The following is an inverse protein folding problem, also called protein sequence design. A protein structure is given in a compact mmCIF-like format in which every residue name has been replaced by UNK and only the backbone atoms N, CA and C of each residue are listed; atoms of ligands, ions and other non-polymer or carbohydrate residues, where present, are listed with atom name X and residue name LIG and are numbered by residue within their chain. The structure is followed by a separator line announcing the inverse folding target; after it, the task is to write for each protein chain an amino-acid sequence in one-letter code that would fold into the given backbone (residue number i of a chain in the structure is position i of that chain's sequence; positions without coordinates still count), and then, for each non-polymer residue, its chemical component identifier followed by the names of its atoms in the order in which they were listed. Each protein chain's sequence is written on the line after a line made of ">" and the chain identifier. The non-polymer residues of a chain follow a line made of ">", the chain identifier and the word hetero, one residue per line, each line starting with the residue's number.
data_IF_970371045696
#
_entry.id   IF_970371045696
#
_cell.length_a   1.000
_cell.length_b   1.000
_cell.length_c   1.000
_cell.angle_alpha   90.00
_cell.angle_beta   90.00
_cell.angle_gamma   90.00
#
_symmetry.space_group_name_H-M   'P 1'
#
loop_
_entity.id
_entity.type
_entity.pdbx_description
1 polymer ?
#
# COMPACT_ATOMS: atom_id res chain seq x y z
N UNK A 1 17.98 -15.77 28.91
CA UNK A 1 18.09 -15.58 27.84
C UNK A 1 16.88 -16.55 26.69
N UNK A 2 16.00 -15.71 26.90
CA UNK A 2 15.38 -16.91 25.87
C UNK A 2 14.39 -15.88 24.78
N UNK A 3 14.91 -15.70 23.52
CA UNK A 3 14.22 -15.30 22.37
C UNK A 3 13.14 -15.52 22.07
N UNK A 4 11.64 -14.78 22.62
CA UNK A 4 10.95 -16.11 22.15
C UNK A 4 10.39 -16.16 20.48
N UNK A 5 10.45 -16.66 20.38
CA UNK A 5 10.22 -17.06 18.64
C UNK A 5 9.66 -16.46 17.29
N UNK A 6 9.85 -15.48 16.46
CA UNK A 6 9.48 -14.83 15.94
C UNK A 6 8.62 -15.60 15.18
N UNK A 7 7.19 -15.74 15.73
CA UNK A 7 6.21 -16.49 14.58
C UNK A 7 6.03 -15.87 12.74
N UNK A 8 6.85 -16.48 11.64
CA UNK A 8 6.84 -16.27 10.67
C UNK A 8 5.48 -16.05 10.12
N UNK A 9 4.82 -14.85 10.32
CA UNK A 9 3.01 -14.70 9.90
C UNK A 9 3.20 -15.06 8.40
N UNK A 10 3.21 -16.18 7.65
CA UNK A 10 3.53 -16.64 6.15
C UNK A 10 1.59 -16.12 5.70
N UNK A 11 1.42 -15.29 6.10
CA UNK A 11 -0.19 -14.84 5.40
C UNK A 11 0.35 -14.36 4.32
N UNK A 12 0.65 -13.98 3.01
CA UNK A 12 0.42 -13.06 2.18
C UNK A 12 -0.77 -12.65 2.27
N UNK A 13 -1.36 -11.48 2.45
CA UNK A 13 -2.39 -10.60 1.95
C UNK A 13 -2.44 -10.13 0.49
N UNK A 14 -3.90 -9.92 0.65
CA UNK A 14 -3.94 -9.18 -1.14
C UNK A 14 -3.33 -8.18 -0.83
N UNK A 15 -3.20 -7.33 0.03
CA UNK A 15 -2.21 -6.13 -0.56
C UNK A 15 -0.71 -6.13 -0.37
N UNK A 16 -0.32 -6.92 0.30
CA UNK A 16 1.26 -7.20 -0.09
C UNK A 16 1.35 -7.80 -1.51
N UNK A 17 0.55 -8.59 -1.83
CA UNK A 17 0.61 -9.69 -3.29
C UNK A 17 0.59 -8.56 -4.53
N UNK A 18 0.07 -7.34 -4.31
CA UNK A 18 -0.25 -6.10 -5.22
C UNK A 18 0.72 -5.21 -4.83
N UNK A 19 1.57 -4.85 -4.32
CA UNK A 19 2.47 -3.80 -3.45
C UNK A 19 3.72 -4.66 -3.91
N UNK A 20 4.19 -6.43 -4.43
CA UNK A 20 4.86 -6.87 -4.93
C UNK A 20 4.63 -7.11 -6.78
N UNK A 21 3.55 -6.32 -7.37
CA UNK A 21 3.44 -6.43 -8.42
C UNK A 21 4.54 -5.72 -9.20
N UNK A 22 5.02 -5.98 -10.28
CA UNK A 22 5.52 -5.42 -11.19
C UNK A 22 4.32 -4.04 -11.79
N UNK A 23 5.14 -2.88 -12.10
CA UNK A 23 4.66 -1.71 -12.39
C UNK A 23 3.27 -2.16 -13.67
N UNK A 24 4.35 -2.63 -14.40
CA UNK A 24 3.53 -2.60 -16.35
C UNK A 24 2.20 -3.85 -15.65
N UNK A 25 2.10 -4.41 -14.28
CA UNK A 25 1.41 -5.53 -14.65
C UNK A 25 0.30 -4.76 -13.59
N UNK A 26 0.92 -4.54 -12.53
CA UNK A 26 -0.31 -3.11 -12.10
C UNK A 26 -0.82 -2.15 -12.51
N UNK A 27 -0.59 -1.70 -13.88
CA UNK A 27 -0.86 -0.95 -14.50
C UNK A 27 -1.96 -1.79 -15.28
N UNK A 28 -1.77 -2.42 -16.06
CA UNK A 28 -2.96 -3.45 -16.61
C UNK A 28 -3.93 -3.78 -16.16
N UNK A 29 -3.79 -5.03 -14.62
CA UNK A 29 -4.98 -5.27 -14.15
C UNK A 29 -5.73 -4.78 -12.61
N UNK A 30 -4.59 -3.78 -12.04
CA UNK A 30 -5.54 -2.86 -10.86
C UNK A 30 -6.28 -1.61 -12.12
N UNK A 31 -7.79 -2.06 -10.83
CA UNK A 31 -8.67 -0.56 -10.71
C UNK A 31 -7.65 0.79 -10.45
N UNK A 32 -8.13 1.78 -10.58
CA UNK A 32 -7.36 2.92 -10.63
C UNK A 32 -7.03 3.62 -9.06
N UNK A 33 -8.74 2.89 -8.23
CA UNK A 33 -8.59 3.27 -6.56
C UNK A 33 -7.79 1.87 -5.67
N UNK A 34 -7.45 0.11 -6.34
CA UNK A 34 -6.53 -0.33 -6.18
C UNK A 34 -4.80 0.40 -6.40
N UNK A 35 -4.60 0.83 -7.36
CA UNK A 35 -3.41 1.29 -8.13
C UNK A 35 -2.93 2.29 -6.75
N UNK A 36 -3.82 3.54 -6.69
CA UNK A 36 -3.84 4.22 -5.49
C UNK A 36 -3.61 3.84 -4.41
N UNK A 37 -4.09 2.91 -3.37
CA UNK A 37 -4.06 2.09 -2.76
C UNK A 37 -2.92 1.21 -2.39
N UNK A 38 -2.25 0.80 -3.17
CA UNK A 38 -1.10 0.24 -3.32
C UNK A 38 0.18 1.27 -3.76
N UNK A 39 -0.14 2.50 -3.62
CA UNK A 39 0.80 3.68 -4.15
C UNK A 39 1.35 4.17 -2.66
N UNK A 40 -0.25 4.32 -1.75
CA UNK A 40 -0.15 4.61 -0.62
C UNK A 40 0.33 3.44 0.67
N UNK A 41 0.16 2.36 0.12
CA UNK A 41 0.77 1.19 1.12
C UNK A 41 1.81 0.73 0.49
N UNK A 42 2.68 1.24 -0.14
CA UNK A 42 4.00 0.93 -0.53
C UNK A 42 4.82 1.67 0.67
N UNK A 43 4.31 3.34 0.24
CA UNK A 43 5.34 4.36 0.93
C UNK A 43 4.19 5.08 2.58
N UNK A 44 3.45 3.82 3.16
CA UNK A 44 2.88 4.55 3.88
C UNK A 44 3.56 4.92 5.31
N UNK A 45 5.00 4.94 5.24
CA UNK A 45 5.90 5.23 6.35
C UNK A 45 6.45 6.67 5.99
N UNK A 46 6.10 6.98 5.03
CA UNK A 46 6.35 8.20 4.73
C UNK A 46 5.04 9.62 5.07
N UNK A 47 3.89 8.99 4.99
CA UNK A 47 2.61 9.40 5.06
C UNK A 47 1.95 9.69 6.59
N UNK A 48 1.96 8.31 6.83
CA UNK A 48 1.12 7.84 8.10
C UNK A 48 2.01 8.99 9.12
N UNK A 49 1.02 8.87 10.13
CA UNK A 49 1.40 9.24 11.26
C UNK A 49 1.50 8.26 12.22
N UNK A 50 2.96 7.91 13.25
CA UNK A 50 2.95 6.35 13.90
C UNK A 50 2.09 6.98 15.46
N UNK A 51 2.15 5.91 15.64
CA UNK A 51 0.67 6.00 16.96
C UNK A 51 1.07 4.08 18.02
N UNK A 52 0.95 4.15 18.78
CA UNK A 52 0.96 2.72 19.61
C UNK A 52 0.43 1.13 18.92
N UNK A 53 -0.81 1.97 18.47
CA UNK A 53 -1.56 1.11 17.13
C UNK A 53 -1.05 0.23 15.98
N UNK A 54 -0.33 1.39 15.56
CA UNK A 54 0.30 0.90 14.31
C UNK A 54 0.32 2.47 13.40
N UNK A 55 0.63 2.41 12.12
CA UNK A 55 0.62 3.73 10.97
C UNK A 55 -0.60 4.21 10.91
N UNK A 56 -0.94 5.56 11.52
CA UNK A 56 -2.14 5.82 11.10
C UNK A 56 -2.48 7.02 9.99
N UNK A 57 -3.69 6.39 9.33
CA UNK A 57 -3.67 7.64 8.07
C UNK A 57 -5.60 7.98 8.27
N UNK A 58 -5.34 9.18 7.98
CA UNK A 58 -6.87 9.51 7.92
C UNK A 58 -7.18 10.76 6.45
N UNK A 59 -7.99 10.40 6.59
CA UNK A 59 -8.80 11.19 4.78
C UNK A 59 -8.21 12.01 4.01
N UNK A 60 -8.04 12.98 5.02
CA UNK A 60 -7.35 14.14 4.65
C UNK A 60 -5.61 13.75 4.23
N UNK A 61 -5.12 12.80 4.69
CA UNK A 61 -3.78 12.79 4.35
C UNK A 61 -3.61 11.20 3.21
N UNK A 62 -5.01 10.70 2.72
CA UNK A 62 -4.93 9.97 1.83
C UNK A 62 -5.06 10.79 0.81
N UNK A 63 -6.14 11.81 1.05
CA UNK A 63 -6.58 12.82 0.18
C UNK A 63 -5.32 13.84 -0.46
N UNK A 64 -4.16 13.83 0.19
CA UNK A 64 -3.44 14.80 -0.20
C UNK A 64 -2.35 13.54 -0.77
N UNK A 65 -2.01 12.86 -0.66
CA UNK A 65 -0.99 11.89 -1.17
C UNK A 65 -1.37 11.73 -2.71
N UNK A 66 -3.11 11.31 -2.74
CA UNK A 66 -3.34 11.18 -3.78
C UNK A 66 -3.35 12.62 -4.93
N UNK A 67 -3.61 13.57 -4.17
CA UNK A 67 -3.24 15.11 -4.74
C UNK A 67 -1.76 15.16 -5.01
N UNK A 68 -1.03 14.84 -4.55
CA UNK A 68 0.76 14.81 -4.82
C UNK A 68 1.01 14.11 -5.87
N UNK A 69 0.52 12.36 -6.19
CA UNK A 69 0.68 11.45 -6.94
C UNK A 69 0.06 12.37 -8.61
N UNK A 70 -1.19 12.34 -8.09
CA UNK A 70 -2.49 12.40 -9.63
C UNK A 70 -1.87 14.39 -10.01
N UNK A 71 -1.99 15.51 -9.38
CA UNK A 71 -1.79 16.43 -9.34
C UNK A 71 -2.79 17.25 -9.34
N UNK A 72 -4.56 16.56 -8.86
CA UNK A 72 -5.53 16.99 -8.81
C UNK A 72 -6.40 16.24 -7.91
N UNK A 73 -7.19 17.43 -6.91
CA UNK A 73 -7.73 16.87 -5.80
C UNK A 73 -9.01 15.51 -6.01
N UNK A 74 -8.60 14.60 -5.35
CA UNK A 74 -9.73 13.63 -5.64
C UNK A 74 -11.32 13.78 -5.09
N UNK A 75 -12.33 13.66 -5.10
CA UNK A 75 -13.25 13.43 -4.61
C UNK A 75 -13.60 12.58 -3.36
N UNK A 76 -14.43 13.04 -2.64
CA UNK A 76 -14.28 12.69 -0.74
C UNK A 76 -15.13 10.83 -1.81
N UNK A 77 -15.89 10.47 -2.66
CA UNK A 77 -16.02 9.14 -2.44
C UNK A 77 -14.91 8.11 -2.91
N UNK A 78 -13.90 9.08 -3.85
CA UNK A 78 -12.13 7.94 -4.14
C UNK A 78 -11.87 8.11 -2.76
N UNK A 79 -11.67 8.58 -2.00
CA UNK A 79 -10.86 8.76 -0.56
C UNK A 79 -11.13 7.75 0.13
N UNK A 80 -12.75 7.22 0.26
CA UNK A 80 -13.25 6.59 0.99
C UNK A 80 -13.04 5.16 0.54
N UNK A 81 -13.76 4.65 -1.04
CA UNK A 81 -13.12 3.87 -1.85
C UNK A 81 -11.97 3.31 -1.27
N UNK A 82 -10.79 4.30 -1.44
CA UNK A 82 -9.39 4.07 -1.39
C UNK A 82 -9.03 3.45 0.47
N UNK A 83 -9.85 3.91 0.73
CA UNK A 83 -9.80 3.42 2.56
C UNK A 83 -10.55 2.12 2.42
N UNK A 84 -11.47 1.45 1.95
CA UNK A 84 -11.97 0.40 1.84
C UNK A 84 -10.97 -0.69 1.38
N UNK A 85 -10.47 -0.24 0.23
CA UNK A 85 -9.50 -1.02 -0.62
C UNK A 85 -8.31 -1.51 0.48
N UNK A 86 -7.69 -0.22 1.14
CA UNK A 86 -6.31 -0.85 2.08
C UNK A 86 -7.23 -1.60 3.08
N UNK A 87 -8.08 -1.42 3.85
CA UNK A 87 -9.10 -2.13 4.58
C UNK A 87 -9.00 -3.95 4.10
N UNK A 88 -9.66 -3.65 2.74
CA UNK A 88 -10.38 -5.40 2.18
C UNK A 88 -8.95 -5.95 1.90
N UNK A 89 -8.35 -5.16 1.39
CA UNK A 89 -7.03 -6.16 0.63
C UNK A 89 -5.89 -6.60 1.82
N UNK A 90 -6.04 -5.14 2.59
CA UNK A 90 -4.67 -5.56 3.79
C UNK A 90 -5.10 -6.60 5.16
N UNK A 91 -6.26 -6.91 5.33
CA UNK A 91 -6.82 -7.92 6.36
C UNK A 91 -6.46 -7.47 7.46
N UNK A 92 -5.82 -8.57 8.00
CA UNK A 92 -5.44 -8.48 9.30
C UNK A 92 -4.13 -7.29 9.80
N UNK A 93 -3.69 -6.61 8.62
CA UNK A 93 -2.79 -5.81 8.40
C UNK A 93 -3.21 -4.41 8.72
N UNK A 94 -4.72 -4.31 8.30
CA UNK A 94 -5.28 -3.19 8.32
C UNK A 94 -6.73 -3.02 8.47
N UNK A 95 -6.81 -2.26 9.42
CA UNK A 95 -7.80 -1.80 10.25
C UNK A 95 -8.57 -0.54 9.71
N UNK A 96 -10.01 -0.62 9.67
CA UNK A 96 -10.84 0.62 9.54
C UNK A 96 -11.15 1.21 11.06
N UNK A 97 -10.88 1.94 11.51
CA UNK A 97 -11.75 2.83 13.09
C UNK A 97 -12.15 3.95 12.72
N UNK A 98 -12.96 4.46 13.56
CA UNK A 98 -13.53 5.76 13.88
C UNK A 98 -13.07 6.60 14.99
N UNK A 99 -12.32 7.17 15.09
CA UNK A 99 -12.15 8.23 16.19
C UNK A 99 -12.26 9.70 15.97
N UNK A 100 -13.27 9.64 17.26
CA UNK A 100 -13.61 11.42 17.18
C UNK A 100 -14.69 11.86 16.02
N UNK A 101 -14.94 11.09 15.21
CA UNK A 101 -15.92 11.38 13.80
C UNK A 101 -15.25 10.91 12.52
N UNK A 102 -14.00 10.68 12.75
CA UNK A 102 -13.49 10.84 11.93
C UNK A 102 -12.88 9.45 11.69
N UNK A 103 -13.09 8.90 10.19
CA UNK A 103 -12.21 7.56 9.92
C UNK A 103 -10.88 7.47 9.28
N UNK A 104 -10.80 6.74 9.96
CA UNK A 104 -8.78 6.41 10.43
C UNK A 104 -8.62 4.34 9.37
N UNK A 105 -7.45 4.94 9.10
CA UNK A 105 -6.84 3.52 8.97
C UNK A 105 -5.45 2.96 9.52
N UNK A 106 -5.76 2.01 10.05
CA UNK A 106 -4.36 1.60 10.80
C UNK A 106 -4.16 0.60 10.22
N UNK A 107 -2.59 1.03 10.01
CA UNK A 107 -2.10 -0.05 9.59
C UNK A 107 -0.70 -0.93 10.55
N UNK A 108 -0.70 -2.01 10.16
CA UNK A 108 0.33 -2.71 11.21
C UNK A 108 1.73 -2.03 11.16
N UNK A 109 2.32 -2.23 12.04
CA UNK A 109 3.63 -1.19 11.83
C UNK A 109 5.31 -1.82 11.17
N UNK A 110 4.95 -3.40 10.81
CA UNK A 110 5.69 -4.15 10.10
C UNK A 110 5.32 -4.64 8.78
N UNK A 111 3.86 -4.27 8.42
CA UNK A 111 3.52 -4.70 7.12
C UNK A 111 3.90 -3.81 6.28
N UNK A 112 4.87 -2.69 6.05
CA UNK A 112 5.37 -1.79 4.98
C UNK A 112 6.50 -2.60 4.79
N UNK A 113 7.20 -2.91 5.58
CA UNK A 113 8.91 -4.36 5.09
C UNK A 113 8.28 -5.18 4.04
N UNK A 114 6.80 -5.63 4.43
CA UNK A 114 6.28 -6.37 3.55
C UNK A 114 5.75 -6.42 1.91
N UNK A 115 6.06 -4.70 2.32
CA UNK A 115 5.11 -4.24 0.78
C UNK A 115 6.17 -3.57 0.12
N UNK A 116 7.40 -3.82 0.60
CA UNK A 116 8.46 -3.04 -0.29
C UNK A 116 9.69 -3.85 -0.74
N UNK A 117 9.12 -5.68 -0.54
CA UNK A 117 10.01 -6.48 -0.96
C UNK A 117 10.72 -7.20 -1.78
N UNK A 118 10.56 -6.39 -3.23
CA UNK A 118 10.58 -6.61 -4.46
C UNK A 118 11.04 -5.89 -5.65
N UNK A 119 11.00 -4.57 -5.67
CA UNK A 119 12.10 -3.46 -5.97
C UNK A 119 13.25 -3.48 -6.40
N UNK A 120 14.26 -4.62 -5.99
CA UNK A 120 15.46 -4.75 -6.62
C UNK A 120 15.47 -5.66 -7.46
N UNK A 121 15.00 -6.61 -8.01
CA UNK A 121 15.15 -7.54 -9.01
C UNK A 121 14.47 -7.32 -10.33
N UNK A 122 14.11 -6.70 -11.01
CA UNK A 122 12.72 -6.17 -12.05
C UNK A 122 12.87 -5.80 -13.33
N UNK A 123 14.64 -4.63 -13.05
CA UNK A 123 14.63 -3.87 -14.36
C UNK A 123 15.80 -3.87 -14.71
N UNK A 124 16.55 -5.82 -14.91
CA UNK A 124 17.63 -6.05 -15.96
C UNK A 124 17.43 -7.18 -16.87
N UNK A 125 16.21 -6.99 -17.06
CA UNK A 125 15.36 -7.53 -18.51
C UNK A 125 14.92 -6.30 -19.49
N UNK A 126 15.49 -5.84 -19.88
CA UNK A 126 15.16 -4.94 -21.56
C UNK A 126 15.27 -6.31 -22.46
N UNK A 127 14.18 -6.31 -23.49
CA UNK A 127 14.24 -7.32 -24.52
C UNK A 127 14.92 -6.44 -25.56
N UNK A 128 16.31 -7.18 -25.87
CA UNK A 128 17.27 -6.89 -26.85
C UNK A 128 16.62 -7.14 -28.29
N UNK A 129 15.34 -6.45 -28.74
CA UNK A 129 14.86 -6.46 -29.95
C UNK A 129 16.03 -5.86 -30.56
N UNK A 130 16.60 -6.17 -32.21
CA UNK A 130 17.11 -5.49 -32.87
C UNK A 130 18.49 -6.02 -33.25
N UNK A 131 19.28 -6.44 -33.85
CA UNK A 131 20.43 -6.38 -35.27
C UNK A 131 20.15 -7.28 -36.07
N UNK A 132 19.77 -7.06 -37.18
CA UNK A 132 19.63 -7.65 -38.60
C UNK A 132 21.25 -8.59 -38.98
N UNK A 133 21.06 -9.46 -39.90
CA UNK A 133 21.84 -9.89 -40.90
C UNK A 133 21.25 -11.08 -41.54
#
# INVERSE_FOLDING_TARGET
>A
METDKTESHDVTTPLERICTLPEHVADRELTTNQKRARFIARDVQDHAEKAPAGLVLDSQTIAKVITAAEGTKPHTQTVARVMDFLEKLGKDDVEQTKRRGKKLVVVDEEAPDRYHDRCDRANDQAPTESVMS
#
